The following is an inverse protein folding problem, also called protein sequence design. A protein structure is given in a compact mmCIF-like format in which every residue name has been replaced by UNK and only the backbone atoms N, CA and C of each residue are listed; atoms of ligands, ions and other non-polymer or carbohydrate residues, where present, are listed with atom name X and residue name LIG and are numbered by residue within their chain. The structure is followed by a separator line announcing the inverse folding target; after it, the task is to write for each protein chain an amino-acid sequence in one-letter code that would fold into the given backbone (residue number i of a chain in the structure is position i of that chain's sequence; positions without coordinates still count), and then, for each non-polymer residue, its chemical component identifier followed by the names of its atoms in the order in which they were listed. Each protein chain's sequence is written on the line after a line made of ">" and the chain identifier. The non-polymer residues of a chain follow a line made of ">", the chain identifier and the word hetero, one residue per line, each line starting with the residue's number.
data_IF_285748134625
#
_entry.id   IF_285748134625
#
_cell.length_a   1.000
_cell.length_b   1.000
_cell.length_c   1.000
_cell.angle_alpha   90.00
_cell.angle_beta   90.00
_cell.angle_gamma   90.00
#
_symmetry.space_group_name_H-M   'P 1'
#
loop_
_entity.id
_entity.type
_entity.pdbx_description
1 polymer ?
#
# COMPACT_ATOMS: atom_id res chain seq x y z
N UNK A 1 -2.59 88.10 -28.32
CA UNK A 1 -3.63 87.40 -28.02
C UNK A 1 -3.40 85.62 -28.19
N UNK A 2 -2.74 85.26 -27.26
CA UNK A 2 -2.67 84.92 -25.94
C UNK A 2 -3.04 83.42 -25.79
N UNK A 3 -2.52 82.74 -25.45
CA UNK A 3 -2.09 82.00 -24.29
C UNK A 3 -2.11 81.33 -23.15
N UNK A 4 -2.18 79.75 -23.59
CA UNK A 4 -0.87 79.35 -22.10
C UNK A 4 -1.76 78.25 -22.12
N UNK A 5 -1.51 77.08 -21.84
CA UNK A 5 -1.65 76.17 -20.25
C UNK A 5 -1.64 74.63 -21.15
N UNK A 6 -0.50 73.85 -20.95
CA UNK A 6 0.25 73.16 -19.51
C UNK A 6 -0.62 72.97 -18.74
N UNK A 7 -0.50 71.23 -19.10
CA UNK A 7 -0.64 70.14 -18.09
C UNK A 7 -0.20 69.71 -18.00
N UNK A 8 1.34 69.28 -16.95
CA UNK A 8 2.33 68.86 -17.25
C UNK A 8 1.95 67.62 -16.03
N UNK A 9 1.38 66.91 -16.36
CA UNK A 9 1.35 65.52 -15.68
C UNK A 9 2.64 64.83 -15.38
N UNK A 10 3.59 65.53 -13.96
CA UNK A 10 4.70 65.01 -13.19
C UNK A 10 4.30 63.84 -12.87
N UNK A 11 4.79 62.48 -13.64
CA UNK A 11 4.34 61.15 -12.91
C UNK A 11 5.78 61.66 -12.00
N UNK A 12 5.78 61.55 -10.77
CA UNK A 12 6.75 61.72 -9.70
C UNK A 12 6.68 60.13 -9.02
N UNK A 13 7.75 59.22 -9.52
CA UNK A 13 7.99 58.30 -8.90
C UNK A 13 8.52 58.17 -7.28
N UNK A 14 7.45 58.02 -6.62
CA UNK A 14 7.79 57.67 -5.17
C UNK A 14 7.96 56.19 -4.86
N UNK A 15 9.53 55.95 -5.14
CA UNK A 15 9.52 54.72 -4.72
C UNK A 15 10.12 54.92 -2.95
N UNK A 16 8.85 54.56 -2.56
CA UNK A 16 8.55 54.09 -1.44
C UNK A 16 9.43 52.76 -0.93
N UNK A 17 10.12 52.62 -0.90
CA UNK A 17 10.96 51.44 -0.16
C UNK A 17 10.31 50.67 0.96
N UNK A 18 9.03 49.86 0.68
CA UNK A 18 8.43 48.62 1.39
C UNK A 18 9.91 47.88 1.69
N UNK A 19 10.33 47.65 2.73
CA UNK A 19 11.27 46.76 3.52
C UNK A 19 10.10 45.91 3.77
N UNK A 20 9.69 45.06 3.11
CA UNK A 20 8.62 43.78 3.13
C UNK A 20 9.81 43.05 4.43
N UNK A 21 9.22 43.68 5.57
CA UNK A 21 10.07 42.62 6.80
C UNK A 21 9.49 41.29 6.73
N UNK A 22 9.97 40.75 6.26
CA UNK A 22 9.46 38.90 5.59
C UNK A 22 9.42 38.81 7.61
N UNK A 23 8.16 38.41 7.68
CA UNK A 23 8.42 37.71 8.97
C UNK A 23 8.73 36.79 9.00
N UNK A 24 10.02 36.66 10.00
CA UNK A 24 10.49 35.71 10.45
C UNK A 24 9.78 35.32 11.00
N UNK A 25 9.05 33.84 10.29
CA UNK A 25 8.18 33.20 10.92
C UNK A 25 9.21 32.66 11.42
N UNK A 26 9.52 32.55 12.98
CA UNK A 26 9.58 31.39 14.04
C UNK A 26 8.70 30.20 13.69
N UNK A 27 8.72 29.39 13.06
CA UNK A 27 9.17 28.39 13.16
C UNK A 27 8.97 27.89 14.68
N UNK A 28 8.60 28.30 15.79
CA UNK A 28 8.17 27.93 17.34
C UNK A 28 8.02 26.30 16.81
N UNK A 29 9.78 25.47 17.12
CA UNK A 29 9.84 24.23 16.79
C UNK A 29 7.95 23.43 17.88
N UNK A 30 7.26 23.19 17.20
CA UNK A 30 6.16 22.46 17.79
C UNK A 30 6.75 20.92 18.47
N UNK A 31 6.09 20.85 19.24
CA UNK A 31 6.31 19.02 19.85
C UNK A 31 5.84 18.17 18.50
N UNK A 32 6.88 17.44 18.01
CA UNK A 32 6.40 15.93 17.21
C UNK A 32 5.58 15.51 18.28
N UNK A 33 4.51 15.29 16.97
CA UNK A 33 3.42 14.29 17.57
C UNK A 33 3.82 13.12 17.78
N UNK A 34 3.82 12.50 18.85
CA UNK A 34 4.14 11.53 19.49
C UNK A 34 4.06 10.23 18.96
N UNK A 35 4.87 9.18 18.44
CA UNK A 35 5.04 8.02 17.55
C UNK A 35 3.65 6.85 18.35
N UNK A 36 3.79 6.72 19.50
CA UNK A 36 2.73 6.10 20.14
C UNK A 36 1.40 6.31 19.53
N UNK A 37 0.79 7.78 19.55
CA UNK A 37 -0.42 8.40 19.23
C UNK A 37 -0.36 8.06 17.89
N UNK A 38 0.33 8.01 16.90
CA UNK A 38 0.28 7.84 15.29
C UNK A 38 -0.50 5.95 15.70
N UNK A 39 0.58 5.10 15.80
CA UNK A 39 0.78 3.78 16.25
C UNK A 39 -1.03 3.54 16.58
N UNK A 40 -1.21 4.06 17.41
CA UNK A 40 -2.65 3.80 18.23
C UNK A 40 -3.63 3.81 17.37
N UNK A 41 -3.70 5.38 16.49
CA UNK A 41 -4.54 5.77 15.46
C UNK A 41 -4.68 4.51 14.28
N UNK A 42 -2.88 4.40 14.06
CA UNK A 42 -2.90 3.30 12.60
C UNK A 42 -3.78 1.97 12.81
N UNK A 43 -3.48 1.49 14.45
CA UNK A 43 -3.93 0.31 14.66
C UNK A 43 -5.71 0.54 14.68
N UNK A 44 -6.43 1.30 14.72
CA UNK A 44 -7.56 1.83 15.29
C UNK A 44 -8.19 1.91 13.92
N UNK A 45 -7.60 2.38 13.15
CA UNK A 45 -8.23 2.25 11.74
C UNK A 45 -8.17 1.26 10.79
N UNK A 46 -7.19 0.31 11.07
CA UNK A 46 -6.69 -0.69 10.30
C UNK A 46 -7.66 -1.66 11.01
N UNK A 47 -8.09 -1.66 12.33
CA UNK A 47 -9.45 -2.71 13.22
C UNK A 47 -10.40 -2.44 12.12
N UNK A 48 -10.81 -0.66 12.59
CA UNK A 48 -12.11 -0.41 12.03
C UNK A 48 -12.56 -1.04 10.71
N UNK A 49 -11.64 -0.26 9.54
CA UNK A 49 -11.39 -0.56 8.53
C UNK A 49 -11.69 -2.54 7.98
N UNK A 50 -10.84 -3.29 8.88
CA UNK A 50 -10.98 -5.07 8.80
C UNK A 50 -12.49 -5.54 9.56
N UNK A 51 -13.06 -4.74 10.38
CA UNK A 51 -14.42 -5.52 10.63
C UNK A 51 -15.44 -5.00 9.43
N UNK A 52 -15.14 -3.96 8.34
CA UNK A 52 -16.27 -3.60 7.00
C UNK A 52 -15.56 -4.18 6.05
N UNK A 53 -14.52 -4.21 5.88
CA UNK A 53 -13.89 -5.32 4.63
C UNK A 53 -12.53 -5.60 4.51
N UNK A 54 -12.67 -7.24 4.08
CA UNK A 54 -11.22 -8.06 3.83
C UNK A 54 -10.30 -7.62 3.48
N UNK A 55 -9.04 -7.31 3.78
CA UNK A 55 -8.07 -7.66 2.99
C UNK A 55 -7.61 -8.21 1.83
N UNK A 56 -7.25 -6.83 0.88
CA UNK A 56 -6.79 -7.37 -0.22
C UNK A 56 -5.99 -8.97 -0.29
N UNK A 57 -6.47 -10.20 -0.90
CA UNK A 57 -5.14 -11.28 -0.85
C UNK A 57 -4.06 -11.10 -2.07
N UNK A 58 -3.50 -10.51 -1.32
CA UNK A 58 -1.90 -10.33 -2.04
C UNK A 58 -0.88 -10.23 -1.04
N UNK A 59 0.09 -11.93 -1.76
CA UNK A 59 1.58 -11.83 -1.38
C UNK A 59 2.28 -10.71 -1.49
N UNK A 60 2.16 -9.98 -1.22
CA UNK A 60 3.32 -9.07 -0.88
C UNK A 60 4.49 -9.44 -0.48
N UNK A 61 5.40 -10.48 -1.35
CA UNK A 61 6.12 -11.05 -1.15
C UNK A 61 7.18 -10.23 -0.16
N UNK A 62 7.30 -10.40 1.40
CA UNK A 62 8.00 -10.20 2.61
C UNK A 62 7.45 -8.81 3.23
N UNK A 63 6.02 -8.38 3.70
CA UNK A 63 5.49 -7.68 4.50
C UNK A 63 4.07 -8.14 4.01
N UNK A 64 3.29 -8.70 5.40
CA UNK A 64 1.81 -8.26 5.13
C UNK A 64 1.52 -6.55 5.68
N UNK A 65 1.16 -5.43 4.59
CA UNK A 65 1.41 -4.52 4.72
C UNK A 65 0.53 -4.04 5.59
N UNK A 66 0.73 -3.54 7.16
CA UNK A 66 0.41 -2.91 8.09
C UNK A 66 -0.21 -1.48 7.69
N UNK A 67 -0.91 -0.75 7.91
CA UNK A 67 -1.27 0.14 7.75
C UNK A 67 0.06 1.33 8.03
N UNK A 68 0.18 2.32 7.91
CA UNK A 68 1.18 3.17 8.03
C UNK A 68 0.73 4.72 8.33
N UNK A 69 1.34 4.92 9.62
CA UNK A 69 1.16 6.70 9.78
C UNK A 69 2.59 7.52 9.81
N UNK A 70 2.34 8.17 9.02
CA UNK A 70 3.32 9.41 8.70
C UNK A 70 2.74 10.83 9.12
N UNK A 71 4.14 11.64 10.04
CA UNK A 71 3.59 12.85 10.15
C UNK A 71 4.38 13.58 9.28
N UNK A 72 3.51 14.70 8.77
CA UNK A 72 3.94 15.66 7.80
C UNK A 72 4.29 16.92 8.16
N UNK A 73 5.38 17.55 8.44
CA UNK A 73 5.26 18.97 9.26
C UNK A 73 4.74 19.91 8.39
N UNK A 74 3.33 20.65 8.85
CA UNK A 74 2.88 21.61 7.93
C UNK A 74 1.85 21.08 6.68
N UNK A 75 1.90 19.85 6.87
CA UNK A 75 0.67 19.19 6.24
C UNK A 75 -0.24 18.92 7.41
N UNK A 76 0.39 17.41 8.08
CA UNK A 76 -0.28 16.96 9.22
C UNK A 76 -0.32 15.36 9.45
N UNK A 77 -0.87 14.56 9.57
CA UNK A 77 -0.85 13.01 9.87
C UNK A 77 -1.52 11.89 8.16
N UNK A 78 -0.76 11.49 7.96
CA UNK A 78 -1.37 10.67 6.56
C UNK A 78 -1.07 9.02 7.18
N UNK A 79 -1.65 8.35 7.04
CA UNK A 79 -2.00 7.11 6.69
C UNK A 79 -2.43 6.51 5.81
N UNK A 80 -1.94 5.82 5.60
CA UNK A 80 -1.97 4.25 4.45
C UNK A 80 -2.40 3.28 5.22
N UNK A 81 -4.04 2.58 4.30
CA UNK A 81 -4.27 1.21 4.67
C UNK A 81 -3.57 0.18 4.01
N UNK A 82 -3.69 -0.94 4.49
CA UNK A 82 -3.55 -2.10 3.57
C UNK A 82 -5.09 -2.17 2.67
N UNK A 83 -4.49 -2.77 1.64
CA UNK A 83 -5.73 -2.49 0.16
C UNK A 83 -6.25 -3.41 0.36
N UNK A 84 -7.39 -2.98 0.36
CA UNK A 84 -9.08 -4.04 0.68
C UNK A 84 -9.47 -4.57 -0.51
N UNK A 85 -10.20 -5.80 -0.39
CA UNK A 85 -11.00 -6.87 -1.11
C UNK A 85 -12.32 -6.13 -2.04
N UNK A 86 -12.09 -5.90 -3.03
CA UNK A 86 -13.49 -5.54 -3.66
C UNK A 86 -14.24 -6.93 -4.45
N UNK A 87 -15.22 -7.19 -4.12
CA UNK A 87 -16.16 -8.80 -4.84
C UNK A 87 -16.17 -8.07 -6.14
N UNK A 88 -16.16 -8.61 -7.55
CA UNK A 88 -16.40 -8.72 -8.69
C UNK A 88 -17.54 -8.31 -9.07
N UNK A 89 -18.18 -7.42 -9.37
CA UNK A 89 -19.74 -7.46 -10.06
C UNK A 89 -19.55 -7.47 -11.47
N UNK A 90 -19.75 -9.46 -11.24
CA UNK A 90 -19.96 -10.13 -12.61
C UNK A 90 -18.87 -11.12 -12.55
N UNK A 91 -19.51 -12.35 -13.12
CA UNK A 91 -18.60 -13.70 -13.34
C UNK A 91 -17.44 -14.17 -12.18
N UNK A 92 -18.15 -15.11 -11.52
CA UNK A 92 -17.29 -16.00 -10.40
C UNK A 92 -16.41 -17.39 -11.40
N UNK A 93 -15.34 -17.22 -11.71
CA UNK A 93 -14.42 -18.42 -12.19
C UNK A 93 -14.09 -18.68 -10.96
N UNK A 94 -14.84 -20.16 -11.02
CA UNK A 94 -14.20 -21.16 -10.37
C UNK A 94 -13.95 -22.23 -10.45
N UNK A 95 -12.74 -22.28 -10.02
CA UNK A 95 -11.69 -23.46 -10.67
C UNK A 95 -12.15 -24.46 -10.00
N UNK A 96 -12.90 -25.30 -10.28
CA UNK A 96 -13.17 -26.72 -9.80
C UNK A 96 -12.22 -28.08 -10.09
N UNK A 97 -11.07 -28.46 -9.60
CA UNK A 97 -10.60 -29.43 -9.95
C UNK A 97 -11.64 -30.78 -9.79
N UNK A 98 -11.86 -30.90 -10.62
CA UNK A 98 -12.48 -32.63 -10.28
C UNK A 98 -11.67 -33.92 -10.60
N UNK A 99 -11.91 -34.59 -9.67
CA UNK A 99 -11.21 -35.83 -10.25
C UNK A 99 -11.55 -36.86 -10.93
N UNK A 100 -11.22 -36.88 -12.02
CA UNK A 100 -11.88 -37.90 -13.04
C UNK A 100 -11.72 -39.45 -12.75
N UNK A 101 -12.71 -40.47 -12.82
CA UNK A 101 -12.13 -41.80 -12.73
C UNK A 101 -11.45 -42.80 -13.28
N UNK A 102 -10.66 -42.14 -14.02
CA UNK A 102 -9.64 -42.86 -15.04
C UNK A 102 -8.12 -42.15 -14.24
N UNK A 103 -8.06 -41.21 -12.74
CA UNK A 103 -6.64 -41.23 -12.29
C UNK A 103 -5.55 -40.66 -12.92
N UNK A 104 -6.06 -39.45 -13.90
CA UNK A 104 -6.25 -38.14 -14.85
C UNK A 104 -6.30 -37.33 -13.94
N UNK A 105 -5.98 -36.11 -13.32
CA UNK A 105 -5.95 -34.99 -12.87
C UNK A 105 -6.43 -34.30 -13.88
N UNK A 106 -7.07 -33.51 -14.38
CA UNK A 106 -7.40 -32.46 -15.50
C UNK A 106 -7.92 -31.35 -15.04
N UNK A 107 -7.29 -29.77 -15.54
CA UNK A 107 -8.24 -28.96 -14.75
C UNK A 107 -8.88 -28.79 -15.57
N UNK A 108 -10.02 -28.68 -15.14
CA UNK A 108 -11.70 -28.33 -16.45
C UNK A 108 -11.87 -26.84 -15.75
N UNK A 109 -11.69 -25.62 -16.45
CA UNK A 109 -12.33 -24.40 -15.96
C UNK A 109 -13.67 -23.99 -16.79
N UNK A 110 -14.27 -24.01 -15.50
CA UNK A 110 -15.83 -23.40 -15.43
C UNK A 110 -15.67 -22.33 -15.60
N UNK A 111 -16.25 -21.47 -16.55
CA UNK A 111 -16.53 -19.79 -16.21
C UNK A 111 -17.50 -19.58 -15.99
N UNK A 112 -18.51 -19.74 -14.53
CA UNK A 112 -20.38 -19.47 -14.22
C UNK A 112 -20.21 -18.08 -14.61
N UNK A 113 -20.73 -17.56 -15.29
CA UNK A 113 -21.13 -16.02 -15.21
C UNK A 113 -22.94 -16.34 -14.66
N UNK A 114 -23.05 -15.96 -13.82
CA UNK A 114 -24.48 -15.64 -13.10
C UNK A 114 -24.99 -14.15 -13.84
N UNK A 115 -26.24 -14.10 -15.03
CA UNK A 115 -26.44 -12.86 -15.13
C UNK A 115 -28.19 -13.22 -15.20
N UNK A 116 -28.62 -13.55 -13.95
CA UNK A 116 -30.12 -13.33 -13.97
C UNK A 116 -30.68 -14.37 -13.63
N UNK A 117 -30.06 -14.76 -12.92
CA UNK A 117 -30.80 -16.80 -12.56
C UNK A 117 -30.75 -17.79 -13.39
N UNK A 118 -30.54 -17.31 -14.96
CA UNK A 118 -29.78 -18.77 -15.57
C UNK A 118 -28.59 -19.41 -15.63
N UNK A 119 -28.30 -20.28 -14.68
CA UNK A 119 -26.83 -20.72 -15.00
C UNK A 119 -26.67 -21.55 -16.11
N UNK A 120 -26.21 -20.49 -17.54
CA UNK A 120 -25.92 -20.93 -18.51
C UNK A 120 -24.09 -21.64 -18.72
N UNK A 121 -24.02 -22.69 -18.71
CA UNK A 121 -22.85 -23.36 -18.76
C UNK A 121 -21.77 -23.00 -20.11
N UNK A 122 -21.63 -22.39 -20.32
CA UNK A 122 -20.53 -21.87 -21.65
C UNK A 122 -19.52 -22.27 -21.46
N UNK A 123 -19.42 -23.77 -22.25
CA UNK A 123 -18.03 -24.76 -23.06
C UNK A 123 -17.31 -23.62 -23.80
N UNK A 124 -16.35 -22.97 -23.39
CA UNK A 124 -15.81 -22.45 -24.45
C UNK A 124 -15.50 -23.02 -25.68
N UNK A 125 -15.58 -22.88 -26.93
CA UNK A 125 -15.05 -23.56 -27.63
C UNK A 125 -13.68 -24.52 -28.40
N UNK A 126 -13.53 -24.85 -28.65
CA UNK A 126 -11.89 -25.89 -28.80
C UNK A 126 -11.03 -24.73 -29.13
N UNK A 127 -11.69 -23.92 -30.19
CA UNK A 127 -10.95 -23.04 -30.98
C UNK A 127 -10.57 -22.09 -30.09
N UNK A 128 -11.18 -21.71 -29.24
CA UNK A 128 -11.12 -20.43 -27.87
C UNK A 128 -9.68 -21.16 -26.99
N UNK A 129 -10.03 -22.48 -26.76
CA UNK A 129 -9.04 -22.48 -26.23
C UNK A 129 -7.74 -22.82 -26.37
N UNK A 130 -7.63 -23.18 -27.82
CA UNK A 130 -6.33 -23.33 -28.45
C UNK A 130 -5.07 -21.55 -29.11
N UNK A 131 -6.95 -20.75 -29.17
CA UNK A 131 -5.95 -19.25 -28.82
C UNK A 131 -5.41 -18.61 -27.81
N UNK A 132 -6.28 -19.59 -26.88
CA UNK A 132 -5.60 -18.78 -25.19
C UNK A 132 -4.22 -19.79 -24.36
N UNK A 133 -4.53 -20.93 -25.18
CA UNK A 133 -3.07 -21.81 -25.15
C UNK A 133 -1.90 -21.09 -25.84
N UNK A 134 -2.07 -20.28 -27.06
CA UNK A 134 -0.78 -19.72 -27.56
C UNK A 134 -0.75 -18.28 -27.05
N UNK A 135 -1.72 -17.94 -26.80
CA UNK A 135 -1.46 -16.15 -26.25
C UNK A 135 -0.55 -16.67 -24.65
N UNK A 136 -1.20 -17.74 -24.19
CA UNK A 136 0.00 -18.12 -22.60
C UNK A 136 1.56 -18.33 -23.24
N UNK A 137 1.56 -19.21 -24.24
CA UNK A 137 3.02 -19.62 -24.49
C UNK A 137 3.60 -18.12 -25.24
N UNK A 138 2.86 -16.90 -25.69
CA UNK A 138 3.88 -15.74 -25.77
C UNK A 138 4.13 -15.07 -24.87
N UNK A 139 2.94 -14.73 -24.02
CA UNK A 139 3.56 -14.43 -22.99
C UNK A 139 4.61 -14.94 -21.69
N UNK A 140 4.83 -16.31 -21.87
CA UNK A 140 5.51 -17.41 -21.04
C UNK A 140 7.17 -16.42 -21.67
N UNK A 141 7.00 -16.55 -23.32
CA UNK A 141 8.49 -16.35 -24.00
C UNK A 141 8.92 -15.00 -23.37
N UNK A 142 7.86 -13.63 -24.05
CA UNK A 142 7.78 -12.12 -23.53
C UNK A 142 8.38 -11.87 -21.73
N UNK A 143 7.89 -12.69 -21.00
CA UNK A 143 8.16 -12.87 -19.70
C UNK A 143 9.74 -13.59 -19.44
N UNK A 144 9.99 -14.75 -20.36
CA UNK A 144 11.54 -14.61 -20.45
C UNK A 144 12.63 -14.23 -21.14
N UNK A 145 12.15 -13.43 -21.58
CA UNK A 145 12.48 -12.22 -22.76
C UNK A 145 13.02 -11.24 -21.78
N UNK A 146 12.20 -10.84 -20.97
CA UNK A 146 11.62 -9.69 -19.79
C UNK A 146 13.27 -10.00 -19.11
N UNK A 147 13.11 -11.50 -18.15
CA UNK A 147 13.74 -11.67 -17.31
C UNK A 147 14.92 -11.92 -17.62
N UNK A 148 15.83 -12.46 -19.50
CA UNK A 148 16.82 -12.14 -19.08
C UNK A 148 17.47 -10.75 -19.61
N UNK A 149 16.61 -9.64 -20.20
CA UNK A 149 17.09 -8.31 -20.26
C UNK A 149 17.69 -7.43 -18.98
N UNK A 150 16.66 -8.07 -18.13
CA UNK A 150 16.66 -7.42 -16.58
C UNK A 150 17.83 -7.71 -15.70
N UNK A 151 18.32 -9.34 -16.39
CA UNK A 151 19.29 -9.66 -15.71
C UNK A 151 20.62 -9.37 -16.01
N UNK A 152 20.70 -9.41 -17.79
CA UNK A 152 21.71 -8.48 -18.43
C UNK A 152 22.03 -7.17 -18.01
N UNK A 153 20.97 -6.26 -17.55
CA UNK A 153 21.28 -4.41 -16.56
C UNK A 153 21.98 -4.63 -15.23
N UNK A 154 21.08 -5.49 -14.71
CA UNK A 154 21.85 -6.07 -13.71
C UNK A 154 22.93 -6.20 -13.34
N UNK A 155 23.75 -7.00 -13.62
CA UNK A 155 25.03 -7.17 -14.68
C UNK A 155 25.96 -6.01 -14.77
N UNK A 156 24.83 -5.07 -15.63
CA UNK A 156 25.51 -4.00 -16.30
C UNK A 156 25.67 -2.48 -15.19
N UNK A 157 25.28 -2.42 -14.30
CA UNK A 157 24.98 -1.78 -13.67
C UNK A 157 25.77 -2.51 -11.87
N UNK A 158 25.87 -3.49 -11.93
CA UNK A 158 26.93 -4.45 -10.68
C UNK A 158 28.15 -3.89 -11.34
N UNK A 159 28.70 -4.16 -12.23
CA UNK A 159 30.08 -3.43 -13.04
C UNK A 159 30.33 -2.00 -13.13
N UNK A 160 29.19 -1.37 -13.54
CA UNK A 160 29.39 0.02 -13.18
C UNK A 160 29.67 0.31 -11.61
N UNK A 161 28.59 0.06 -10.97
CA UNK A 161 29.19 0.33 -9.67
C UNK A 161 30.16 -0.29 -8.80
N UNK A 162 31.12 -1.23 -9.28
CA UNK A 162 32.08 -2.08 -8.94
C UNK A 162 33.17 -0.91 -9.35
N UNK A 163 32.92 -0.32 -10.75
CA UNK A 163 34.14 -0.10 -11.23
C UNK A 163 34.51 1.53 -10.35
N UNK A 164 33.08 2.30 -9.99
CA UNK A 164 33.07 3.23 -9.29
C UNK A 164 33.78 2.92 -7.59
N UNK A 165 33.53 1.98 -7.21
CA UNK A 165 33.94 1.90 -5.68
C UNK A 165 35.30 1.05 -5.77
N UNK A 166 35.65 0.83 -7.09
CA UNK A 166 37.18 0.45 -7.38
C UNK A 166 37.71 1.73 -7.37
N UNK A 167 38.76 2.02 -6.45
CA UNK A 167 39.17 3.33 -5.88
C UNK A 167 40.47 3.66 -6.66
N UNK A 168 40.95 4.69 -7.67
CA UNK A 168 41.74 4.90 -8.57
C UNK A 168 42.92 4.40 -7.42
N UNK A 169 44.06 3.65 -8.03
CA UNK A 169 45.27 3.21 -7.51
C UNK A 169 45.89 4.16 -6.87
N UNK A 170 46.21 4.33 -5.25
CA UNK A 170 47.20 5.23 -4.49
C UNK A 170 48.15 5.01 -5.08
N UNK A 171 48.36 7.08 -5.00
CA UNK A 171 49.56 7.47 -5.08
C UNK A 171 50.88 6.71 -4.10
N UNK A 172 51.78 6.51 -4.51
CA UNK A 172 52.80 5.48 -3.63
C UNK A 172 52.90 6.44 -2.09
N UNK A 173 52.28 5.52 -0.65
CA UNK A 173 52.60 6.13 0.45
C UNK A 173 53.54 5.77 0.95
N UNK A 174 54.80 6.46 1.49
CA UNK A 174 55.61 6.07 2.34
C UNK A 174 55.60 4.89 3.51
N UNK A 175 56.77 3.90 3.25
CA UNK A 175 56.29 3.21 4.56
C UNK A 175 56.29 3.40 5.77
N UNK A 176 56.23 2.80 6.66
CA UNK A 176 56.22 3.45 8.12
C UNK A 176 55.51 2.24 8.98
N UNK A 177 55.37 1.39 9.10
CA UNK A 177 55.61 -0.05 10.31
C UNK A 177 54.03 0.18 11.41
N UNK A 178 53.92 -0.80 12.50
CA UNK A 178 54.26 -2.08 12.33
C UNK A 178 52.76 -2.87 13.19
N UNK A 179 52.45 -4.11 12.61
CA UNK A 179 51.37 -4.70 12.85
C UNK A 179 51.26 -5.08 14.45
N UNK A 180 50.23 -5.50 14.83
CA UNK A 180 49.51 -5.84 16.37
C UNK A 180 48.02 -6.46 16.06
N UNK A 181 47.33 -7.53 17.12
CA UNK A 181 46.82 -8.57 16.01
C UNK A 181 45.22 -8.76 16.07
N UNK A 182 45.03 -9.91 15.76
CA UNK A 182 43.58 -10.46 15.29
C UNK A 182 43.28 -11.30 16.79
N UNK A 183 42.12 -10.60 17.42
CA UNK A 183 40.72 -10.86 17.93
C UNK A 183 39.75 -11.55 17.76
N UNK A 184 39.45 -13.12 18.25
CA UNK A 184 39.49 -13.97 18.10
C UNK A 184 37.85 -14.32 18.07
N UNK A 185 37.58 -14.93 17.16
CA UNK A 185 35.87 -15.61 16.89
C UNK A 185 35.48 -16.40 18.11
N UNK A 186 34.33 -16.27 18.62
CA UNK A 186 34.10 -17.57 19.59
C UNK A 186 33.32 -18.99 18.53
N UNK A 187 34.13 -20.15 19.12
CA UNK A 187 33.24 -21.54 18.66
C UNK A 187 32.12 -21.76 19.36
N UNK A 188 31.36 -22.24 18.40
CA UNK A 188 29.69 -22.50 18.65
C UNK A 188 29.82 -24.11 18.75
N UNK A 189 29.94 -24.82 19.76
CA UNK A 189 29.62 -26.66 19.67
C UNK A 189 28.22 -26.66 19.09
N UNK A 190 29.16 -27.92 18.13
CA UNK A 190 27.53 -28.60 17.89
C UNK A 190 27.18 -29.58 18.45
N UNK A 191 25.71 -29.75 18.54
CA UNK A 191 25.31 -30.85 19.37
C UNK A 191 25.05 -32.25 18.34
N UNK A 192 24.53 -33.78 19.15
CA UNK A 192 25.08 -34.58 18.08
C UNK A 192 24.26 -34.78 17.52
N UNK A 193 23.65 -36.02 16.43
CA UNK A 193 22.66 -36.20 15.67
C UNK A 193 21.80 -36.96 16.56
N UNK A 194 20.92 -36.40 16.91
CA UNK A 194 19.85 -37.64 17.84
C UNK A 194 18.99 -38.82 16.62
N UNK A 195 19.14 -40.00 16.71
CA UNK A 195 18.60 -40.65 16.29
C UNK A 195 17.37 -40.58 15.40
N UNK A 196 16.60 -40.07 14.86
CA UNK A 196 15.53 -40.38 14.43
C UNK A 196 15.03 -41.57 14.27
N UNK A 197 14.18 -41.92 15.27
CA UNK A 197 13.26 -43.23 15.68
C UNK A 197 12.21 -43.29 14.66
N UNK A 198 11.94 -43.29 13.02
CA UNK A 198 10.50 -42.77 12.25
C UNK A 198 9.50 -43.99 13.48
N UNK A 199 8.17 -43.27 14.11
CA UNK A 199 7.55 -43.85 15.23
C UNK A 199 6.62 -44.12 13.08
N UNK A 200 5.71 -45.46 13.34
CA UNK A 200 4.71 -46.20 12.64
C UNK A 200 3.45 -44.73 11.55
N UNK A 201 3.69 -44.30 10.73
CA UNK A 201 3.19 -43.07 10.53
C UNK A 201 1.38 -43.25 10.63
N UNK A 202 1.07 -42.86 11.35
CA UNK A 202 -0.33 -42.41 11.75
C UNK A 202 -1.47 -42.19 10.05
N UNK A 203 -2.03 -42.98 9.83
CA UNK A 203 -3.24 -43.01 8.69
C UNK A 203 -3.80 -41.45 8.37
N UNK A 204 -3.42 -40.63 8.82
CA UNK A 204 -4.13 -39.50 9.35
C UNK A 204 -4.11 -38.57 7.77
N UNK A 205 -5.33 -37.57 7.46
CA UNK A 205 -5.30 -36.62 6.50
C UNK A 205 -4.05 -35.80 6.11
N UNK A 206 -3.15 -35.81 5.71
CA UNK A 206 -1.84 -35.03 5.74
C UNK A 206 -2.58 -33.88 5.85
N UNK A 207 -1.36 -33.12 6.53
CA UNK A 207 -2.10 -31.64 7.27
C UNK A 207 -2.07 -31.07 6.18
N UNK A 208 -3.23 -30.07 6.07
CA UNK A 208 -3.00 -29.26 4.79
C UNK A 208 -1.66 -28.18 4.77
N UNK A 209 -0.78 -28.11 3.48
CA UNK A 209 0.28 -27.59 3.35
C UNK A 209 0.40 -25.98 4.10
N UNK A 210 1.77 -25.69 4.55
CA UNK A 210 1.77 -24.42 5.47
C UNK A 210 1.66 -23.03 4.84
N UNK A 211 1.58 -23.39 3.60
CA UNK A 211 1.21 -22.14 2.59
C UNK A 211 -0.16 -21.99 2.55
N UNK A 212 -0.91 -22.98 3.15
CA UNK A 212 -2.64 -22.71 3.05
C UNK A 212 -3.42 -21.61 3.95
N UNK A 213 -2.70 -21.14 4.76
CA UNK A 213 -2.73 -20.20 5.55
C UNK A 213 -2.23 -18.89 5.09
N UNK A 214 -1.35 -18.82 4.57
CA UNK A 214 -0.94 -17.59 3.82
C UNK A 214 -2.38 -16.93 2.95
N UNK A 215 -3.21 -18.21 2.66
CA UNK A 215 -4.15 -17.29 1.81
C UNK A 215 -5.75 -17.88 2.96
N UNK A 216 -5.94 -16.42 3.95
CA UNK A 216 -7.08 -16.57 4.42
C UNK A 216 -8.45 -16.98 3.53
N UNK A 217 -8.93 -17.92 3.07
CA UNK A 217 -10.17 -18.62 2.12
C UNK A 217 -10.94 -18.60 3.18
N UNK A 218 -11.32 -18.68 4.60
CA UNK A 218 -12.27 -19.34 5.39
C UNK A 218 -13.06 -18.41 5.73
N UNK A 219 -13.55 -17.46 4.64
CA UNK A 219 -14.70 -16.11 4.71
C UNK A 219 -15.47 -17.04 3.90
N UNK A 220 -17.21 -16.78 3.86
CA UNK A 220 -17.89 -16.69 2.89
C UNK A 220 -17.84 -15.66 2.05
N UNK A 221 -18.01 -15.61 0.68
CA UNK A 221 -17.82 -15.08 -0.58
C UNK A 221 -18.80 -13.66 -0.28
N UNK A 222 -17.85 -12.72 0.23
CA UNK A 222 -19.08 -10.92 0.38
C UNK A 222 -19.50 -10.81 -0.73
N UNK A 223 -20.97 -11.13 -0.80
CA UNK A 223 -21.92 -10.86 -1.64
C UNK A 223 -22.66 -9.37 -1.88
N UNK A 224 -21.76 -8.54 -0.95
CA UNK A 224 -22.16 -7.05 -0.87
C UNK A 224 -21.62 -6.29 -2.30
N UNK A 225 -22.47 -5.05 -2.94
CA UNK A 225 -21.75 -4.81 -3.63
C UNK A 225 -21.11 -3.95 -3.57
N UNK A 226 -19.91 -2.97 -4.45
CA UNK A 226 -18.45 -3.02 -4.36
C UNK A 226 -19.11 -1.28 -3.92
N UNK A 227 -20.03 -0.81 -4.26
CA UNK A 227 -20.14 0.75 -3.78
C UNK A 227 -20.58 0.95 -2.25
N UNK A 228 -21.25 -0.51 -1.74
CA UNK A 228 -22.05 -0.67 -0.24
C UNK A 228 -20.79 -0.99 0.62
N UNK A 229 -19.53 -1.25 0.24
CA UNK A 229 -18.29 -1.91 1.15
C UNK A 229 -17.53 -0.45 1.21
N UNK A 230 -17.30 -0.02 0.00
CA UNK A 230 -16.33 1.61 0.04
C UNK A 230 -17.18 2.82 0.77
N UNK A 231 -18.78 2.81 0.87
CA UNK A 231 -19.48 3.31 1.40
C UNK A 231 -19.19 2.84 3.22
N UNK A 232 -19.33 1.65 3.68
CA UNK A 232 -19.13 1.08 4.85
C UNK A 232 -18.08 1.04 5.57
N UNK A 233 -16.31 1.28 4.25
CA UNK A 233 -15.30 2.12 4.58
C UNK A 233 -14.91 2.59 5.19
N UNK A 234 -15.70 3.49 3.92
CA UNK A 234 -15.49 5.60 4.79
C UNK A 234 -16.30 6.20 5.90
N UNK A 235 -17.22 5.40 6.04
CA UNK A 235 -18.08 5.50 7.48
C UNK A 235 -17.30 5.15 8.48
N UNK A 236 -16.83 3.70 8.39
CA UNK A 236 -15.94 3.10 9.17
C UNK A 236 -14.49 4.49 9.87
N UNK A 237 -13.98 4.62 8.70
CA UNK A 237 -12.68 5.85 8.90
C UNK A 237 -13.10 6.89 9.33
N UNK A 238 -14.36 7.25 8.97
CA UNK A 238 -14.64 8.96 9.77
C UNK A 238 -15.04 8.65 10.91
N UNK A 239 -15.86 7.66 11.10
CA UNK A 239 -16.48 7.54 12.82
C UNK A 239 -14.96 7.06 13.86
N UNK A 240 -13.92 6.45 13.17
CA UNK A 240 -12.92 5.93 14.11
C UNK A 240 -11.83 7.23 14.22
N UNK A 241 -12.11 8.53 13.20
CA UNK A 241 -10.85 9.74 12.76
C UNK A 241 -11.50 10.34 14.00
N UNK A 242 -13.11 10.55 14.32
CA UNK A 242 -14.30 11.19 14.78
C UNK A 242 -14.23 11.11 16.54
N UNK A 243 -13.44 10.04 16.65
CA UNK A 243 -13.36 9.32 17.97
C UNK A 243 -11.97 9.22 18.79
N UNK A 244 -11.06 9.59 17.53
CA UNK A 244 -9.78 8.84 18.35
C UNK A 244 -8.35 10.16 17.45
N UNK A 245 -9.22 10.82 16.42
CA UNK A 245 -8.87 11.91 15.32
C UNK A 245 -7.70 12.82 17.05
N UNK A 246 -8.26 13.35 17.36
CA UNK A 246 -7.95 14.63 18.66
C UNK A 246 -6.91 14.09 19.54
N UNK A 247 -6.69 12.79 19.37
CA UNK A 247 -5.68 12.25 20.35
C UNK A 247 -3.81 12.85 19.83
N UNK A 248 -3.69 12.86 18.47
CA UNK A 248 -2.70 13.39 17.61
C UNK A 248 -2.35 14.75 18.53
N UNK A 249 -1.90 15.67 19.75
CA UNK A 249 -1.77 16.14 20.06
C UNK A 249 -0.79 17.17 19.77
N UNK A 250 0.28 16.77 19.08
CA UNK A 250 1.00 17.47 18.04
C UNK A 250 0.61 18.31 16.86
N UNK A 251 -0.19 18.06 16.44
CA UNK A 251 -0.81 18.39 14.94
C UNK A 251 -1.20 20.06 15.25
N UNK A 252 -1.22 21.24 14.36
CA UNK A 252 -1.83 22.27 14.04
C UNK A 252 -3.09 22.14 13.91
N UNK A 253 -3.57 23.34 14.16
CA UNK A 253 -5.52 23.00 14.25
C UNK A 253 -5.49 23.45 12.83
N UNK A 254 -4.94 23.51 11.80
CA UNK A 254 -4.93 24.37 10.33
C UNK A 254 -4.59 22.83 9.98
N UNK A 255 -4.00 22.13 10.22
CA UNK A 255 -3.02 20.55 9.70
C UNK A 255 -4.46 19.74 9.55
N UNK A 256 -3.76 18.92 8.67
CA UNK A 256 -5.13 17.09 8.42
C UNK A 256 -4.49 16.15 8.45
N UNK A 257 -5.83 15.56 9.37
CA UNK A 257 -5.42 14.01 9.04
C UNK A 257 -6.02 13.21 8.02
N UNK A 258 -5.32 12.96 7.27
CA UNK A 258 -5.50 11.89 5.83
C UNK A 258 -5.29 10.59 5.83
N UNK A 259 -6.17 9.58 5.08
CA UNK A 259 -6.13 8.55 5.28
C UNK A 259 -6.60 8.26 3.57
N UNK A 260 -5.80 7.36 3.27
CA UNK A 260 -5.49 6.52 1.82
C UNK A 260 -6.20 5.00 2.05
N UNK A 261 -6.94 4.54 1.38
CA UNK A 261 -7.38 2.95 1.09
C UNK A 261 -7.13 2.96 -0.19
N UNK A 262 -6.30 1.69 -0.40
CA UNK A 262 -6.86 1.16 -1.88
C UNK A 262 -7.64 0.24 -2.08
N UNK A 263 -8.37 -0.31 -2.88
CA UNK A 263 -9.62 -1.35 -3.38
C UNK A 263 -9.14 -1.90 -4.55
N UNK A 264 -9.00 -3.08 -4.42
CA UNK A 264 -8.23 -3.82 -5.19
C UNK A 264 -9.48 -5.35 -5.55
N UNK A 265 -9.90 -5.08 -7.11
CA UNK A 265 -10.50 -6.33 -7.17
C UNK A 265 -10.37 -7.97 -6.79
N UNK A 266 -10.82 -8.76 -6.61
CA UNK A 266 -10.77 -10.56 -5.95
C UNK A 266 -10.67 -11.10 -7.09
N UNK A 267 -9.40 -11.52 -7.12
CA UNK A 267 -9.38 -12.74 -8.09
C UNK A 267 -8.11 -12.13 -9.02
N UNK A 268 -7.34 -11.34 -9.27
CA UNK A 268 -6.08 -10.80 -10.09
C UNK A 268 -4.75 -11.81 -9.49
N UNK A 269 -3.84 -11.94 -9.85
CA UNK A 269 -2.41 -12.58 -9.20
C UNK A 269 -2.17 -10.61 -8.73
N UNK A 270 -1.88 -11.03 -7.39
CA UNK A 270 -1.81 -9.33 -6.95
C UNK A 270 -0.47 -8.66 -6.65
N UNK A 271 0.57 -9.56 -7.57
CA UNK A 271 1.52 -8.52 -7.66
C UNK A 271 1.78 -7.53 -8.67
N UNK A 272 0.25 -7.56 -9.71
CA UNK A 272 0.83 -6.70 -10.62
C UNK A 272 -0.86 -5.71 -10.65
N UNK A 273 -2.00 -5.96 -9.89
CA UNK A 273 -3.53 -5.41 -9.70
C UNK A 273 -3.25 -3.76 -9.40
N UNK A 274 -3.11 -3.23 -10.28
CA UNK A 274 -3.65 -1.84 -9.94
C UNK A 274 -4.85 -1.56 -9.10
N UNK A 275 -4.89 -1.12 -8.26
CA UNK A 275 -6.10 -1.04 -7.21
C UNK A 275 -7.43 -0.08 -8.47
N UNK A 276 -8.28 -0.37 -8.26
CA UNK A 276 -9.56 -0.02 -9.07
C UNK A 276 -9.68 1.34 -8.63
N UNK A 277 -9.66 1.49 -7.59
CA UNK A 277 -10.64 2.92 -7.20
C UNK A 277 -9.87 2.99 -5.60
N UNK A 278 -9.24 4.20 -5.18
CA UNK A 278 -8.37 4.43 -4.36
C UNK A 278 -9.34 5.91 -3.84
N UNK A 279 -9.94 5.53 -2.61
CA UNK A 279 -10.39 6.70 -1.57
C UNK A 279 -9.14 7.50 -0.48
N UNK A 280 -9.45 8.75 -0.87
CA UNK A 280 -8.74 9.46 0.19
C UNK A 280 -9.95 10.83 0.78
N UNK A 281 -9.46 10.33 2.05
CA UNK A 281 -10.12 10.77 3.32
C UNK A 281 -9.67 11.96 4.35
N UNK A 282 -10.06 13.23 4.16
CA UNK A 282 -9.31 14.21 5.22
C UNK A 282 -10.05 14.95 6.01
N UNK A 283 -9.63 14.94 7.13
CA UNK A 283 -10.28 15.74 8.14
C UNK A 283 -9.36 16.86 8.80
N UNK A 284 -9.99 18.04 8.88
CA UNK A 284 -9.12 19.22 9.56
C UNK A 284 -8.97 19.18 11.17
N UNK A 285 -7.87 18.98 11.51
CA UNK A 285 -7.53 18.57 12.75
C UNK A 285 -7.87 19.90 13.78
N UNK A 286 -8.66 21.05 13.53
CA UNK A 286 -9.79 21.71 14.46
C UNK A 286 -11.12 20.81 14.28
N UNK A 287 -11.53 20.45 13.44
CA UNK A 287 -13.09 19.87 13.30
C UNK A 287 -12.70 18.84 13.87
N UNK A 288 -12.02 17.62 13.78
CA UNK A 288 -11.65 16.39 15.02
C UNK A 288 -11.64 17.30 16.57
N UNK A 289 -10.79 18.46 16.92
CA UNK A 289 -10.86 18.88 18.20
C UNK A 289 -12.09 19.51 19.13
N UNK A 290 -12.76 19.99 17.73
CA UNK A 290 -14.46 20.52 18.21
C UNK A 290 -14.92 19.26 18.44
N UNK A 291 -15.22 18.68 17.60
CA UNK A 291 -16.16 17.08 17.76
C UNK A 291 -15.54 16.61 18.97
N UNK A 292 -14.28 16.20 19.74
CA UNK A 292 -14.33 15.21 20.45
C UNK A 292 -14.49 16.54 21.65
N UNK A 293 -14.65 18.21 21.91
CA UNK A 293 -15.10 18.97 22.93
C UNK A 293 -16.61 19.09 22.95
N UNK A 294 -17.61 18.61 21.73
CA UNK A 294 -18.93 18.37 21.78
C UNK A 294 -19.48 19.27 21.24
N UNK A 295 -18.46 20.22 20.54
CA UNK A 295 -18.54 21.62 19.69
C UNK A 295 -19.34 21.19 18.35
N UNK A 296 -19.25 20.14 17.84
CA UNK A 296 -19.15 20.14 16.90
C UNK A 296 -20.07 18.40 16.56
N UNK A 297 -20.91 18.38 15.84
CA UNK A 297 -21.92 16.92 15.58
C UNK A 297 -21.14 15.66 14.90
N UNK A 298 -21.45 14.74 14.74
CA UNK A 298 -21.17 13.73 13.95
C UNK A 298 -21.39 14.35 12.25
N UNK A 299 -22.89 14.30 12.39
CA UNK A 299 -23.30 14.92 10.98
C UNK A 299 -22.26 15.83 10.10
N UNK A 300 -22.14 17.06 11.23
CA UNK A 300 -21.68 18.38 10.58
C UNK A 300 -19.93 18.28 10.58
N UNK A 301 -19.29 17.18 11.13
CA UNK A 301 -18.09 16.45 10.96
C UNK A 301 -17.84 15.99 9.82
N UNK A 302 -18.74 15.07 9.28
CA UNK A 302 -19.06 14.24 8.03
C UNK A 302 -19.31 15.14 7.40
N UNK A 303 -20.18 16.31 7.09
CA UNK A 303 -19.98 17.38 5.95
C UNK A 303 -18.94 18.11 5.56
N UNK A 304 -18.23 18.25 6.73
CA UNK A 304 -17.11 18.94 6.67
C UNK A 304 -15.85 18.18 5.96
N UNK A 305 -15.63 16.74 6.23
CA UNK A 305 -14.92 15.94 5.55
C UNK A 305 -14.71 15.70 4.12
N UNK A 306 -13.35 16.14 3.82
CA UNK A 306 -12.89 16.04 2.36
C UNK A 306 -12.94 14.51 2.19
N UNK A 307 -14.13 14.18 1.04
CA UNK A 307 -13.79 12.79 0.33
C UNK A 307 -13.43 12.69 -1.18
N UNK A 308 -12.30 11.91 -1.54
CA UNK A 308 -11.79 12.29 -3.16
C UNK A 308 -11.78 10.84 -3.30
N UNK A 309 -12.14 10.56 -4.59
CA UNK A 309 -12.62 8.73 -4.97
C UNK A 309 -11.40 8.86 -6.49
N UNK A 310 -10.56 8.27 -6.74
CA UNK A 310 -9.74 8.54 -7.76
C UNK A 310 -9.76 6.60 -8.21
#
# INVERSE_FOLDING_TARGET
>A
MDRVSRAAFATALLLSGVVVARPRIALAQRPPVPREALEALEASLDRAVGQVSRPAPGIVLGRAESARGYHLPGYGAVFVLAPRALPRGGAVVAFRVRKAPAGRTRPQFQASVERGGEQRVVSPEVDELLAIEQQVLEFQREAEEARRSAELEFERLSRDLHNRLAAPPASPRPAGAPVAPVGASPTSPAPPPSALGLPPGPEGPMPPPPWRSWFPTDGPPDDRPPDAIVADVRAAVIATLAGEGARLRGLATDEFVAVAIDFVPVGVFVSEARPARTILIRARKKDLDARQAGKLSAEELQSRVEVSEY
#
